data_IF_676176936016
#
_entry.id   IF_676176936016
#
_cell.length_a   1.000
_cell.length_b   1.000
_cell.length_c   1.000
_cell.angle_alpha   90.00
_cell.angle_beta   90.00
_cell.angle_gamma   90.00
#
_symmetry.space_group_name_H-M   'P 1'
#
loop_
_entity.id
_entity.type
_entity.pdbx_description
1 polymer ?
#
# COMPACT_ATOMS: atom_id res chain seq x y z
N UNK A 1 11.31 -20.95 -8.48
CA UNK A 1 10.05 -20.44 -8.55
C UNK A 1 9.31 -19.48 -7.66
N UNK A 2 9.10 -18.47 -7.99
CA UNK A 2 8.63 -17.04 -7.46
C UNK A 2 7.61 -18.05 -6.34
N UNK A 3 7.33 -17.37 -5.27
CA UNK A 3 6.05 -17.35 -4.49
C UNK A 3 5.01 -16.42 -4.73
N UNK A 4 3.72 -17.19 -4.87
CA UNK A 4 2.59 -16.22 -5.04
C UNK A 4 2.28 -15.54 -3.63
N UNK A 5 1.83 -13.98 -3.69
CA UNK A 5 1.82 -13.20 -2.78
C UNK A 5 0.91 -12.11 -2.93
N UNK A 6 -0.33 -11.81 -1.94
CA UNK A 6 -0.63 -10.53 -2.21
C UNK A 6 0.41 -9.55 -1.43
N UNK A 7 0.43 -8.37 -1.99
CA UNK A 7 1.32 -7.47 -1.30
C UNK A 7 0.26 -6.11 -0.36
N UNK A 8 0.55 -5.79 0.88
CA UNK A 8 -0.14 -5.04 1.42
C UNK A 8 0.84 -3.83 2.19
N UNK A 9 1.14 -2.43 1.63
CA UNK A 9 2.04 -1.57 1.83
C UNK A 9 0.94 -0.84 3.48
N UNK A 10 1.68 0.14 4.07
CA UNK A 10 1.23 1.17 5.10
C UNK A 10 0.37 -0.02 5.53
N UNK A 11 0.76 -1.31 6.29
CA UNK A 11 -0.02 -2.75 7.01
C UNK A 11 0.03 -2.16 8.33
N UNK A 12 1.04 -1.05 9.07
CA UNK A 12 1.47 -0.37 10.66
C UNK A 12 -0.07 0.43 10.58
N UNK A 13 -0.34 0.81 9.95
CA UNK A 13 -1.85 2.02 9.90
C UNK A 13 -3.02 1.01 10.55
N UNK A 14 -3.76 2.19 10.83
CA UNK A 14 -5.38 1.44 11.53
C UNK A 14 -6.03 0.49 10.23
N UNK A 15 -6.22 1.23 8.86
CA UNK A 15 -6.41 0.37 8.04
C UNK A 15 -5.67 -0.71 7.53
N UNK A 16 -4.76 -0.69 7.44
CA UNK A 16 -3.66 -1.62 7.26
C UNK A 16 -3.73 -3.10 8.23
N UNK A 17 -3.95 -3.14 9.72
CA UNK A 17 -3.66 -3.95 10.39
C UNK A 17 -5.16 -4.30 10.30
N UNK A 18 -6.54 -3.31 9.63
CA UNK A 18 -7.86 -4.03 9.95
C UNK A 18 -7.89 -5.12 8.76
N UNK A 19 -7.08 -4.60 8.08
CA UNK A 19 -7.49 -5.71 6.24
C UNK A 19 -6.55 -6.15 6.12
N UNK A 20 -5.19 -6.55 6.88
CA UNK A 20 -4.28 -7.92 7.04
C UNK A 20 -4.85 -8.95 7.83
N UNK A 21 -5.51 -8.66 9.18
CA UNK A 21 -6.49 -9.97 9.50
C UNK A 21 -7.33 -10.07 9.08
N UNK A 22 -8.15 -9.72 8.37
CA UNK A 22 -9.79 -9.71 7.64
C UNK A 22 -9.24 -10.47 6.37
N UNK A 23 -8.01 -10.48 5.86
CA UNK A 23 -7.49 -11.25 4.31
C UNK A 23 -7.46 -12.62 5.27
N UNK A 24 -6.25 -12.05 6.22
CA UNK A 24 -5.99 -13.88 6.68
C UNK A 24 -7.50 -14.46 7.26
N UNK A 25 -8.22 -14.14 7.89
CA UNK A 25 -9.34 -14.62 8.39
C UNK A 25 -10.26 -15.43 7.28
N UNK A 26 -10.24 -14.41 5.98
CA UNK A 26 -10.66 -14.96 4.96
C UNK A 26 -9.63 -15.96 3.89
N UNK A 27 -9.02 -16.20 4.65
CA UNK A 27 -8.43 -17.95 4.22
C UNK A 27 -6.77 -17.46 2.74
N UNK A 28 -6.79 -15.67 3.04
CA UNK A 28 -5.33 -15.27 2.32
C UNK A 28 -4.71 -16.04 2.89
N UNK A 29 -3.69 -17.08 2.49
CA UNK A 29 -2.48 -17.52 3.82
C UNK A 29 -0.86 -16.92 2.95
N UNK A 30 -0.93 -16.28 1.62
CA UNK A 30 0.15 -15.75 1.48
C UNK A 30 0.06 -14.56 1.29
N UNK A 31 -0.10 -13.63 2.44
CA UNK A 31 0.31 -12.37 2.41
C UNK A 31 1.98 -11.71 3.24
N UNK A 32 2.03 -10.78 2.40
CA UNK A 32 3.12 -9.70 2.54
C UNK A 32 3.16 -8.54 2.29
N UNK A 33 3.55 -8.29 3.75
CA UNK A 33 3.26 -6.77 4.46
C UNK A 33 4.70 -5.80 4.35
N UNK A 34 4.50 -4.57 3.85
CA UNK A 34 5.19 -3.87 3.60
C UNK A 34 5.14 -2.04 4.45
N UNK A 35 5.84 -1.77 5.69
CA UNK A 35 5.77 -0.55 5.85
C UNK A 35 7.35 -0.32 6.49
N UNK A 36 7.19 0.97 6.96
CA UNK A 36 8.46 1.86 7.56
C UNK A 36 8.56 1.10 8.59
N UNK A 37 7.67 0.92 9.41
CA UNK A 37 7.43 0.72 11.10
C UNK A 37 7.58 -0.95 10.86
N UNK A 38 7.55 -1.56 12.48
CA UNK A 38 7.21 -2.82 12.24
C UNK A 38 5.87 -3.01 12.90
N UNK A 39 5.62 -4.79 12.35
CA UNK A 39 4.73 -5.01 13.02
C UNK A 39 4.14 -5.47 13.95
N UNK A 40 3.00 -4.96 14.52
CA UNK A 40 2.79 -5.18 16.16
C UNK A 40 2.86 -6.82 16.22
N UNK A 41 3.24 -7.12 16.90
CA UNK A 41 3.60 -8.36 17.66
C UNK A 41 3.06 -9.39 17.55
N UNK A 42 1.19 -9.23 17.53
CA UNK A 42 0.07 -9.89 17.46
C UNK A 42 -0.32 -10.06 16.21
N UNK A 43 0.04 -9.45 15.05
CA UNK A 43 -0.37 -9.58 13.90
C UNK A 43 0.94 -10.48 12.99
N UNK A 44 1.95 -10.55 13.57
CA UNK A 44 2.87 -11.39 12.63
C UNK A 44 2.95 -12.75 12.40
N UNK A 45 1.55 -13.35 12.97
CA UNK A 45 1.19 -14.48 12.59
C UNK A 45 0.33 -14.34 11.14
N UNK A 46 -0.18 -13.30 10.93
CA UNK A 46 -0.89 -13.40 9.75
C UNK A 46 0.04 -13.09 8.38
N UNK A 47 0.84 -12.32 8.07
CA UNK A 47 1.70 -12.14 6.90
C UNK A 47 3.39 -12.49 7.67
N UNK A 48 4.17 -12.47 5.53
CA UNK A 48 5.42 -12.25 6.09
C UNK A 48 5.81 -11.13 6.10
N UNK A 49 6.00 -9.97 6.94
CA UNK A 49 6.36 -8.56 7.11
C UNK A 49 7.65 -8.03 6.37
N UNK A 50 7.90 -6.87 5.89
CA UNK A 50 8.89 -6.45 4.96
C UNK A 50 8.94 -4.37 5.93
N UNK A 51 10.11 -4.67 6.81
CA UNK A 51 10.34 -3.72 7.38
C UNK A 51 11.08 -2.79 6.02
N UNK A 52 10.25 -1.52 5.55
CA UNK A 52 11.26 -0.80 4.36
C UNK A 52 10.59 0.08 4.11
N UNK A 53 10.85 1.33 3.04
CA UNK A 53 10.72 2.48 2.44
C UNK A 53 9.47 1.99 1.08
N UNK A 54 8.49 2.22 0.67
CA UNK A 54 8.15 2.35 -0.51
C UNK A 54 9.00 3.02 -1.50
N UNK A 55 9.52 4.16 -1.01
CA UNK A 55 10.58 4.95 -2.19
C UNK A 55 11.57 4.16 -2.21
N UNK A 56 12.22 3.02 -1.83
CA UNK A 56 13.14 2.38 -2.08
C UNK A 56 12.91 1.42 -3.36
N UNK A 57 13.60 1.75 -4.35
CA UNK A 57 13.62 0.97 -5.64
C UNK A 57 14.36 -0.21 -5.69
N UNK A 58 15.40 -0.30 -4.92
CA UNK A 58 16.24 -1.26 -4.58
C UNK A 58 15.51 -2.15 -4.49
N UNK A 59 14.68 -1.93 -2.91
CA UNK A 59 13.45 -3.16 -2.11
C UNK A 59 12.64 -3.18 -3.26
N UNK A 60 11.71 -2.80 -4.09
CA UNK A 60 10.67 -2.93 -4.95
C UNK A 60 11.05 -3.92 -5.95
N UNK A 61 11.96 -3.46 -6.42
CA UNK A 61 12.89 -4.57 -7.66
C UNK A 61 13.31 -5.79 -7.07
N UNK A 62 13.71 -6.19 -5.82
CA UNK A 62 14.21 -7.55 -5.10
C UNK A 62 12.66 -7.75 -5.07
N UNK A 63 11.14 -7.43 -4.67
CA UNK A 63 10.11 -7.73 -4.59
C UNK A 63 9.61 -8.71 -5.71
N UNK A 64 9.60 -7.76 -6.78
CA UNK A 64 9.52 -8.17 -8.00
C UNK A 64 10.40 -9.22 -8.70
N UNK A 65 11.34 -9.21 -8.29
CA UNK A 65 12.02 -10.66 -8.79
C UNK A 65 12.01 -11.85 -7.31
N UNK A 66 11.97 -11.94 -6.47
CA UNK A 66 11.62 -12.88 -5.29
C UNK A 66 10.08 -13.56 -5.54
N UNK A 67 9.41 -12.46 -5.34
CA UNK A 67 7.66 -12.84 -5.80
C UNK A 67 6.91 -12.53 -6.62
N UNK A 68 5.88 -13.68 -6.79
CA UNK A 68 4.98 -13.54 -7.92
C UNK A 68 3.69 -12.80 -6.75
N UNK A 69 3.69 -11.70 -7.53
CA UNK A 69 2.55 -10.40 -6.54
C UNK A 69 1.05 -10.31 -7.80
N UNK A 70 0.61 -11.28 -7.06
CA UNK A 70 -1.47 -11.03 -7.81
C UNK A 70 -2.14 -9.92 -7.40
N UNK A 71 -1.71 -9.35 -6.48
CA UNK A 71 -2.40 -7.75 -5.65
C UNK A 71 -2.03 -7.42 -4.99
N UNK A 72 -2.31 -5.82 -5.00
CA UNK A 72 -1.50 -4.89 -4.41
C UNK A 72 -2.73 -3.84 -3.58
N UNK A 73 -2.86 -3.74 -2.09
CA UNK A 73 -3.19 -3.14 -1.55
C UNK A 73 -2.58 -2.27 -0.94
N UNK A 74 -2.60 -0.76 -1.81
CA UNK A 74 -1.98 0.03 -1.62
C UNK A 74 -2.28 0.97 -0.11
N UNK A 75 -1.77 1.11 0.91
CA UNK A 75 -2.47 1.70 2.15
C UNK A 75 -1.44 3.14 2.54
N UNK A 76 -0.16 2.62 1.86
CA UNK A 76 0.66 3.83 2.25
C UNK A 76 0.34 4.67 2.23
N UNK A 77 0.26 6.03 2.96
CA UNK A 77 0.05 7.62 2.55
C UNK A 77 0.36 8.03 3.61
N UNK A 78 1.09 9.44 3.99
CA UNK A 78 1.10 10.66 4.53
C UNK A 78 -0.24 11.06 4.88
N UNK A 79 -0.93 11.18 6.01
CA UNK A 79 -1.96 11.76 6.07
C UNK A 79 -2.14 13.17 6.17
N UNK A 80 -3.13 14.17 6.16
CA UNK A 80 -2.85 15.49 5.96
C UNK A 80 -2.35 16.64 6.66
N UNK A 81 -2.99 15.80 8.23
CA UNK A 81 -2.12 16.93 9.23
C UNK A 81 -0.28 16.72 8.88
N UNK A 82 0.27 15.49 8.66
CA UNK A 82 1.25 15.34 8.49
C UNK A 82 1.80 15.95 7.45
N UNK A 83 1.46 15.67 5.96
CA UNK A 83 1.57 16.53 4.89
C UNK A 83 1.63 18.45 5.17
N UNK A 84 0.40 18.76 5.37
CA UNK A 84 0.59 20.30 5.87
C UNK A 84 2.07 20.98 6.04
N UNK A 85 2.51 19.91 7.71
CA UNK A 85 3.80 20.42 7.90
C UNK A 85 5.47 19.87 6.92
N UNK A 86 4.72 18.58 6.57
CA UNK A 86 6.18 18.16 5.48
C UNK A 86 5.84 17.98 4.14
N UNK A 87 5.17 18.58 2.98
CA UNK A 87 4.26 18.52 2.10
C UNK A 87 5.48 17.87 0.60
N UNK A 88 6.87 17.96 1.22
CA UNK A 88 7.77 17.74 0.10
C UNK A 88 7.64 16.11 0.13
N UNK A 89 7.92 15.51 1.33
CA UNK A 89 7.84 14.33 1.85
C UNK A 89 6.60 13.67 1.40
N UNK A 90 5.20 14.39 2.00
CA UNK A 90 4.22 14.14 1.30
C UNK A 90 3.66 13.75 0.30
N UNK A 91 4.62 14.49 -0.70
CA UNK A 91 4.74 14.49 -2.51
C UNK A 91 5.20 13.04 -3.16
N UNK A 92 6.52 13.01 -1.63
CA UNK A 92 7.11 11.50 -2.22
C UNK A 92 6.23 10.60 -2.04
N UNK A 93 6.13 10.19 -0.81
CA UNK A 93 5.48 9.36 -0.32
C UNK A 93 3.86 9.00 -1.06
N UNK A 94 2.66 9.80 -1.59
CA UNK A 94 1.36 9.86 -1.87
C UNK A 94 1.69 9.26 -3.40
N UNK A 95 2.54 10.63 -3.72
CA UNK A 95 2.64 10.21 -5.55
C UNK A 95 3.79 9.67 -5.89
N UNK A 96 5.09 9.55 -5.74
CA UNK A 96 6.19 9.44 -6.62
C UNK A 96 5.82 7.53 -5.68
N UNK A 97 5.98 7.36 -4.42
CA UNK A 97 5.40 5.74 -3.67
C UNK A 97 4.06 5.56 -4.35
N UNK A 98 3.14 6.11 -4.98
CA UNK A 98 2.22 5.54 -6.28
C UNK A 98 2.59 4.63 -7.02
N UNK A 99 3.09 5.49 -7.76
CA UNK A 99 3.53 5.53 -9.20
C UNK A 99 4.89 4.37 -9.15
N UNK A 100 5.43 4.22 -8.28
CA UNK A 100 6.60 3.09 -8.47
C UNK A 100 5.74 1.84 -7.72
N UNK A 101 5.11 1.77 -6.80
CA UNK A 101 4.17 0.64 -7.22
C UNK A 101 3.11 0.09 -7.88
N UNK A 102 2.47 1.07 -8.54
CA UNK A 102 2.15 1.05 -10.23
C UNK A 102 2.94 0.19 -11.36
N UNK A 103 4.40 0.78 -11.12
CA UNK A 103 5.13 0.41 -11.67
C UNK A 103 5.50 -0.80 -11.73
N UNK A 104 5.41 -1.33 -10.66
CA UNK A 104 5.99 -2.72 -10.19
C UNK A 104 4.72 -3.73 -10.63
N UNK A 105 3.55 -3.02 -10.36
CA UNK A 105 2.31 -3.87 -10.62
C UNK A 105 2.38 -4.63 -12.17
N UNK A 106 2.74 -3.29 -13.15
CA UNK A 106 2.54 -3.11 -14.81
C UNK A 106 3.99 -4.38 -14.88
N UNK A 107 4.97 -4.29 -14.15
CA UNK A 107 6.41 -5.39 -14.37
C UNK A 107 5.82 -6.55 -14.00
N UNK A 108 4.90 -6.85 -12.85
CA UNK A 108 4.70 -7.82 -12.60
C UNK A 108 3.45 -8.69 -13.53
N UNK A 109 2.81 -7.52 -13.81
CA UNK A 109 1.68 -8.46 -15.18
C UNK A 109 2.24 -8.24 -15.93
N UNK A 110 3.32 -7.84 -17.02
CA UNK A 110 3.94 -8.16 -18.03
C UNK A 110 4.45 -9.61 -17.69
N UNK A 111 5.36 -9.99 -16.25
CA UNK A 111 5.96 -11.36 -16.10
C UNK A 111 4.87 -12.49 -16.27
N UNK A 112 3.48 -12.23 -15.27
CA UNK A 112 2.28 -13.29 -15.03
C UNK A 112 2.03 -13.42 -16.56
N UNK A 113 1.85 -12.83 -16.97
CA UNK A 113 0.82 -12.27 -18.30
C UNK A 113 -0.47 -12.05 -17.80
N UNK A 114 -0.75 -12.19 -16.61
CA UNK A 114 -2.09 -11.87 -16.23
C UNK A 114 -2.09 -10.33 -15.30
N UNK A 115 -3.02 -9.39 -15.23
CA UNK A 115 -3.36 -8.07 -14.48
C UNK A 115 -3.02 -8.74 -13.12
N UNK A 116 -2.00 -7.61 -12.68
CA UNK A 116 -2.06 -7.15 -11.23
C UNK A 116 -3.01 -6.52 -10.61
N UNK A 117 -4.03 -6.92 -9.95
CA UNK A 117 -5.29 -5.96 -9.34
C UNK A 117 -4.34 -4.92 -8.01
N UNK A 118 -4.80 -3.61 -8.55
CA UNK A 118 -4.46 -2.44 -7.63
C UNK A 118 -5.33 -1.70 -6.88
N UNK A 119 -5.37 -1.86 -5.73
CA UNK A 119 -5.96 -1.47 -4.46
C UNK A 119 -5.68 -0.30 -4.06
N UNK A 120 -6.45 1.15 -4.54
CA UNK A 120 -5.83 1.80 -3.67
C UNK A 120 -7.05 3.20 -3.36
N UNK A 121 -7.20 2.98 -1.64
CA UNK A 121 -8.04 4.57 -1.17
C UNK A 121 -8.30 5.76 -1.72
N UNK A 122 -9.28 6.03 -1.95
CA UNK A 122 -9.50 7.38 -2.61
C UNK A 122 -9.83 7.96 -1.52
N UNK A 123 -10.51 9.41 -1.35
CA UNK A 123 -10.51 10.38 -0.65
C UNK A 123 -12.07 11.32 -0.84
N UNK A 124 -12.51 11.33 -0.03
CA UNK A 124 -13.69 12.40 0.01
C UNK A 124 -13.24 13.38 -0.78
N UNK A 125 -12.00 14.38 -0.92
CA UNK A 125 -11.88 15.22 -1.19
C UNK A 125 -11.64 15.39 -2.48
N UNK A 126 -11.35 14.43 -3.03
CA UNK A 126 -11.53 13.99 -4.47
C UNK A 126 -12.58 14.82 -4.95
N UNK A 127 -13.78 14.91 -4.78
CA UNK A 127 -15.02 15.69 -5.30
C UNK A 127 -15.07 16.78 -4.72
N UNK A 128 -14.13 17.63 -4.30
CA UNK A 128 -14.18 18.63 -4.12
C UNK A 128 -15.18 19.84 -2.90
N UNK A 129 -15.17 20.56 -3.18
CA UNK A 129 -15.64 21.48 -2.43
C UNK A 129 -16.40 23.04 -2.94
N UNK A 130 -17.17 23.36 -3.62
CA UNK A 130 -16.93 24.66 -4.39
C UNK A 130 -17.18 26.19 -3.80
N UNK A 131 -17.27 25.49 -2.35
CA UNK A 131 -17.23 26.82 -1.19
C UNK A 131 -17.54 26.46 0.04
N UNK A 132 -17.33 27.89 0.72
CA UNK A 132 -17.16 27.69 2.44
C UNK A 132 -18.70 27.08 2.70
N UNK A 133 -20.00 27.98 2.23
CA UNK A 133 -20.93 27.52 2.73
C UNK A 133 -21.91 26.28 2.42
N UNK A 134 -21.34 25.35 1.16
CA UNK A 134 -20.90 24.08 1.21
C UNK A 134 -21.04 23.30 2.10
N UNK A 135 -19.59 23.58 2.60
CA UNK A 135 -19.66 22.50 3.86
C UNK A 135 -19.96 22.96 4.95
N UNK A 136 -20.82 23.31 5.14
CA UNK A 136 -21.68 23.86 6.91
C UNK A 136 -22.48 23.25 6.44
N UNK A 137 -23.28 22.23 5.37
CA UNK A 137 -24.45 21.60 5.22
C UNK A 137 -23.63 19.60 5.03
N UNK A 138 -22.90 19.99 5.44
CA UNK A 138 -22.11 18.73 5.74
C UNK A 138 -22.02 18.23 7.22
#
# INVERSE_FOLDING_TARGET
MRKKVTLITGVSGEVGLALVKNLADLGYANLLTLDIRPLPPEYTKYSNHIQGDILDKSLLNRLVSEYDIDAIFHMAALLSTRAEFTPVAAHQVNVEGTMGLLQLAAEQSEWRGEPVMFIFPSSIAAYGMPDLESKSKF
#
